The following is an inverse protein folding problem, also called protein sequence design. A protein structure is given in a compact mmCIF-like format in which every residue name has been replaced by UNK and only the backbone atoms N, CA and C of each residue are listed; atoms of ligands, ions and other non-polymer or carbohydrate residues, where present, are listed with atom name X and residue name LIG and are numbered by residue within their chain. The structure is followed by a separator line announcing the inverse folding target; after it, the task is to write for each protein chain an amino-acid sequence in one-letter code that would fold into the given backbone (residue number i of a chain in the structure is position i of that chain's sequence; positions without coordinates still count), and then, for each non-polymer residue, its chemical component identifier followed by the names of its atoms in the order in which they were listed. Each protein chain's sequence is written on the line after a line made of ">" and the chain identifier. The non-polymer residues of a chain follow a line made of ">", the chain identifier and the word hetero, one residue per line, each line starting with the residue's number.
data_IF_691340312794
#
_entry.id   IF_691340312794
#
_cell.length_a   1.000
_cell.length_b   1.000
_cell.length_c   1.000
_cell.angle_alpha   90.00
_cell.angle_beta   90.00
_cell.angle_gamma   90.00
#
_symmetry.space_group_name_H-M   'P 1'
#
loop_
_entity.id
_entity.type
_entity.pdbx_description
1 polymer ?
#
# COMPACT_ATOMS: atom_id res chain seq x y z
N UNK A 1 -6.36 -38.87 -10.31
CA UNK A 1 -5.89 -38.05 -11.65
C UNK A 1 -6.23 -36.58 -12.37
N UNK A 2 -5.06 -35.76 -12.33
CA UNK A 2 -5.16 -34.08 -12.54
C UNK A 2 -4.68 -34.72 -13.98
N UNK A 3 -5.17 -34.50 -14.96
CA UNK A 3 -5.06 -34.26 -16.25
C UNK A 3 -4.89 -32.68 -16.33
N UNK A 4 -4.01 -32.09 -16.45
CA UNK A 4 -3.65 -30.84 -17.18
C UNK A 4 -3.49 -30.94 -18.61
N UNK A 5 -4.83 -29.97 -19.25
CA UNK A 5 -5.30 -29.86 -20.21
C UNK A 5 -4.58 -28.87 -20.82
N UNK A 6 -4.17 -29.17 -21.97
CA UNK A 6 -3.42 -28.30 -22.61
C UNK A 6 -4.22 -26.80 -22.92
N UNK A 7 -5.37 -27.03 -22.97
CA UNK A 7 -6.34 -25.53 -22.77
C UNK A 7 -6.39 -24.99 -21.57
N UNK A 8 -6.48 -25.40 -20.27
CA UNK A 8 -6.17 -24.98 -18.39
C UNK A 8 -4.25 -24.64 -18.46
N UNK A 9 -3.48 -24.48 -19.45
CA UNK A 9 -2.23 -24.42 -19.30
C UNK A 9 -2.48 -23.16 -19.79
N UNK A 10 -2.71 -22.85 -21.34
CA UNK A 10 -3.18 -21.42 -21.97
C UNK A 10 -4.01 -20.65 -21.34
N UNK A 11 -5.18 -21.03 -20.56
CA UNK A 11 -5.37 -19.90 -19.41
C UNK A 11 -4.69 -19.23 -18.61
N UNK A 12 -3.93 -20.29 -18.17
CA UNK A 12 -3.30 -19.60 -16.78
C UNK A 12 -2.13 -18.96 -17.46
N UNK A 13 -1.89 -19.12 -18.40
CA UNK A 13 -0.43 -18.62 -19.30
C UNK A 13 -1.14 -17.37 -19.84
N UNK A 14 -2.28 -17.25 -19.94
CA UNK A 14 -3.23 -15.73 -20.84
C UNK A 14 -3.34 -14.87 -19.52
N UNK A 15 -3.93 -15.61 -18.39
CA UNK A 15 -4.32 -14.49 -16.82
C UNK A 15 -2.83 -13.92 -16.41
N UNK A 16 -1.78 -14.90 -16.69
CA UNK A 16 -0.82 -14.44 -15.97
C UNK A 16 -0.30 -12.96 -16.34
N UNK A 17 -0.11 -13.43 -17.86
CA UNK A 17 0.68 -12.49 -18.93
C UNK A 17 -0.63 -11.40 -19.10
N UNK A 18 -1.37 -10.99 -18.48
CA UNK A 18 -2.30 -10.04 -18.62
C UNK A 18 -2.25 -9.10 -16.97
N UNK A 19 -2.05 -10.26 -15.67
CA UNK A 19 -2.16 -9.54 -14.62
C UNK A 19 -0.39 -8.90 -14.58
N UNK A 20 0.67 -10.19 -15.30
CA UNK A 20 2.02 -9.68 -15.18
C UNK A 20 1.97 -8.14 -15.84
N UNK A 21 1.12 -8.09 -16.97
CA UNK A 21 1.39 -6.28 -17.58
C UNK A 21 0.97 -5.40 -17.10
N UNK A 22 -0.69 -5.94 -16.82
CA UNK A 22 -1.31 -4.69 -15.97
C UNK A 22 -0.72 -4.07 -14.55
N UNK A 23 0.06 -4.91 -13.73
CA UNK A 23 0.28 -4.88 -12.42
C UNK A 23 1.81 -4.33 -12.70
N UNK A 24 2.60 -4.48 -13.95
CA UNK A 24 3.83 -3.92 -14.53
C UNK A 24 3.83 -2.04 -14.87
N UNK A 25 2.43 -1.91 -15.60
CA UNK A 25 2.40 -0.48 -15.81
C UNK A 25 2.21 0.03 -14.67
N UNK A 26 1.38 -0.27 -13.91
CA UNK A 26 0.61 -0.07 -12.54
C UNK A 26 2.03 0.33 -11.69
N UNK A 27 2.58 -0.31 -11.63
CA UNK A 27 4.04 -0.27 -10.84
C UNK A 27 4.86 1.02 -11.43
N UNK A 28 4.83 1.05 -12.84
CA UNK A 28 5.47 2.10 -13.08
C UNK A 28 5.30 3.43 -13.22
N UNK A 29 4.04 4.01 -12.99
CA UNK A 29 2.70 4.33 -13.42
C UNK A 29 3.23 5.45 -11.72
N UNK A 30 2.93 4.36 -10.64
CA UNK A 30 2.84 4.72 -9.65
C UNK A 30 4.61 5.15 -9.10
N UNK A 31 5.25 4.65 -9.19
CA UNK A 31 6.76 4.89 -9.17
C UNK A 31 7.02 5.96 -9.83
N UNK A 32 6.76 6.62 -10.89
CA UNK A 32 7.17 7.72 -11.52
C UNK A 32 6.60 8.51 -10.42
N UNK A 33 5.20 8.74 -10.07
CA UNK A 33 4.20 9.36 -9.33
C UNK A 33 4.66 10.28 -8.29
N UNK A 34 5.09 8.65 -7.46
CA UNK A 34 6.27 8.71 -5.92
C UNK A 34 7.19 9.47 -6.36
N UNK A 35 8.08 9.34 -7.49
CA UNK A 35 9.15 10.33 -8.01
C UNK A 35 9.02 11.75 -8.23
N UNK A 36 8.06 11.57 -8.73
CA UNK A 36 7.44 13.21 -9.05
C UNK A 36 7.19 14.05 -7.81
N UNK A 37 6.22 13.21 -7.19
CA UNK A 37 5.64 13.54 -5.76
C UNK A 37 6.39 13.95 -4.78
N UNK A 38 7.59 13.24 -4.75
CA UNK A 38 9.05 13.80 -3.92
C UNK A 38 9.61 14.51 -4.43
N UNK A 39 9.75 15.07 -5.93
CA UNK A 39 9.92 16.35 -6.33
C UNK A 39 9.55 17.66 -6.13
N UNK A 40 8.58 17.50 -6.43
CA UNK A 40 7.37 18.42 -6.03
C UNK A 40 6.79 19.06 -4.56
N UNK A 41 6.24 17.73 -3.63
CA UNK A 41 6.06 17.93 -2.78
C UNK A 41 6.62 18.30 -1.68
N UNK A 42 6.92 18.82 -0.74
CA UNK A 42 7.73 19.32 0.39
C UNK A 42 7.40 18.21 1.29
N UNK A 43 8.43 17.02 1.64
CA UNK A 43 8.11 16.20 2.65
C UNK A 43 7.10 16.53 4.13
N UNK A 44 7.26 18.06 4.01
CA UNK A 44 7.00 18.98 5.29
C UNK A 44 5.37 18.76 5.40
N UNK A 45 5.01 18.80 4.10
CA UNK A 45 3.13 19.01 3.45
C UNK A 45 2.69 17.71 4.23
N UNK A 46 3.33 16.54 3.58
CA UNK A 46 3.08 15.22 3.69
C UNK A 46 2.92 14.90 5.18
N UNK A 47 4.04 15.30 6.02
CA UNK A 47 4.23 14.64 7.02
C UNK A 47 2.86 15.46 7.80
N UNK A 48 2.90 17.14 7.62
CA UNK A 48 1.71 17.83 8.51
C UNK A 48 0.07 17.08 8.25
N UNK A 49 -0.17 16.11 7.25
CA UNK A 49 -1.16 15.61 6.37
C UNK A 49 -1.64 14.74 7.47
N UNK A 50 -0.44 13.50 7.20
CA UNK A 50 -0.10 12.20 7.64
C UNK A 50 0.20 11.80 9.27
N UNK A 51 0.98 12.95 9.92
CA UNK A 51 0.99 13.08 11.17
C UNK A 51 0.40 14.49 11.89
N UNK A 52 -0.51 14.38 11.41
CA UNK A 52 -1.75 15.68 11.59
C UNK A 52 -2.13 14.90 13.37
N UNK A 53 -1.26 16.21 14.16
CA UNK A 53 -1.53 16.28 16.02
C UNK A 53 -2.87 15.81 16.37
N UNK A 54 -4.09 15.54 15.63
CA UNK A 54 -5.59 15.03 15.47
C UNK A 54 -5.90 14.07 15.26
N UNK A 55 -4.94 12.82 15.31
CA UNK A 55 -5.42 11.54 14.66
C UNK A 55 -6.33 11.39 13.04
N UNK A 56 -6.47 12.47 12.75
CA UNK A 56 -7.21 12.58 11.34
C UNK A 56 -6.08 11.91 10.41
N UNK A 57 -4.70 12.33 10.25
CA UNK A 57 -4.09 11.31 9.76
C UNK A 57 -4.36 9.53 9.16
N UNK A 58 -4.62 8.83 10.45
CA UNK A 58 -4.77 7.57 10.29
C UNK A 58 -6.26 7.35 9.48
N UNK A 59 -7.44 8.30 9.49
CA UNK A 59 -8.69 8.14 9.11
C UNK A 59 -8.36 8.40 7.40
N UNK A 60 -7.34 9.60 7.06
CA UNK A 60 -6.87 10.04 5.91
C UNK A 60 -6.19 8.29 4.70
N UNK A 61 -5.21 7.92 6.38
CA UNK A 61 -4.14 6.50 5.42
C UNK A 61 -5.56 5.53 5.00
N UNK A 62 -6.13 5.60 5.92
CA UNK A 62 -7.30 3.92 5.95
C UNK A 62 -7.75 4.09 4.69
N UNK A 63 -8.70 5.57 4.54
CA UNK A 63 -9.10 6.06 3.17
C UNK A 63 -8.72 5.86 1.55
N UNK A 64 -7.05 6.21 1.79
CA UNK A 64 -6.25 5.62 0.98
C UNK A 64 -5.67 4.70 0.67
N UNK A 65 -5.28 3.66 2.12
CA UNK A 65 -5.33 2.42 1.70
C UNK A 65 -7.08 1.48 1.36
N UNK A 66 -7.85 1.55 1.19
CA UNK A 66 -9.48 1.47 0.74
C UNK A 66 -9.66 1.53 -0.46
N UNK A 67 -9.03 2.94 -0.89
CA UNK A 67 -9.14 3.14 -2.61
C UNK A 67 -7.93 2.57 -3.45
N UNK A 68 -6.88 2.25 -2.70
CA UNK A 68 -5.92 1.73 -3.29
C UNK A 68 -4.85 0.44 -2.59
N UNK A 69 -5.48 -0.73 -3.30
CA UNK A 69 -5.68 -1.87 -2.49
C UNK A 69 -4.06 -2.13 -3.48
N UNK A 70 -3.05 -2.16 -2.74
CA UNK A 70 -1.48 -2.22 -3.37
C UNK A 70 -1.58 -3.65 -3.47
N UNK A 71 -1.14 -4.75 -3.96
CA UNK A 71 -0.34 -5.75 -3.43
C UNK A 71 1.19 -5.42 -3.04
N UNK A 72 1.56 -6.61 -2.58
CA UNK A 72 2.48 -6.52 -1.87
C UNK A 72 3.86 -5.95 -2.89
N UNK A 73 3.51 -6.11 -4.29
CA UNK A 73 4.85 -5.81 -5.06
C UNK A 73 4.71 -3.75 -5.05
N UNK A 74 3.89 -3.45 -5.13
CA UNK A 74 3.59 -2.01 -5.15
C UNK A 74 3.60 -0.93 -3.49
N UNK A 75 3.38 -2.36 -2.70
CA UNK A 75 3.26 -2.02 -1.15
C UNK A 75 4.68 -1.15 -0.70
N UNK A 76 5.90 -1.88 -1.26
CA UNK A 76 7.44 -1.68 -0.79
C UNK A 76 7.51 -0.06 -1.33
N UNK A 77 7.58 0.17 -2.71
CA UNK A 77 8.49 1.62 -3.22
C UNK A 77 7.18 2.65 -2.54
N UNK A 78 6.00 2.06 -2.36
CA UNK A 78 5.42 3.16 -1.69
C UNK A 78 5.58 3.73 -0.58
N UNK A 79 5.98 2.71 0.39
CA UNK A 79 6.00 2.89 1.53
C UNK A 79 7.18 3.24 2.07
N UNK A 80 8.23 3.09 0.56
CA UNK A 80 9.41 3.92 1.03
C UNK A 80 9.47 5.32 0.99
N UNK A 81 8.22 5.46 0.28
CA UNK A 81 8.12 7.04 -0.47
C UNK A 81 7.38 7.61 0.93
N UNK A 82 6.75 7.06 1.53
CA UNK A 82 6.42 7.97 2.80
C UNK A 82 7.38 7.85 3.71
N UNK A 83 7.80 6.92 3.83
CA UNK A 83 9.36 7.20 5.03
C UNK A 83 10.04 8.02 4.56
N UNK A 84 10.39 8.30 3.40
CA UNK A 84 11.04 9.56 2.69
C UNK A 84 10.18 10.62 3.40
N UNK A 85 9.34 10.59 3.28
CA UNK A 85 8.59 11.70 3.45
C UNK A 85 7.97 12.50 5.12
N UNK A 86 8.27 11.32 5.76
CA UNK A 86 8.47 11.21 7.06
C UNK A 86 6.92 11.03 7.67
N UNK A 87 6.41 10.37 6.67
CA UNK A 87 4.69 10.21 7.48
C UNK A 87 4.93 9.49 8.64
N UNK A 88 3.72 9.85 9.47
CA UNK A 88 4.02 9.08 10.74
C UNK A 88 3.75 7.86 10.90
N UNK A 89 4.18 6.66 11.57
CA UNK A 89 4.58 5.31 11.32
C UNK A 89 3.18 4.73 11.84
N UNK A 90 2.34 4.71 12.33
CA UNK A 90 0.89 4.21 12.95
C UNK A 90 0.03 4.59 11.45
N UNK A 91 -0.12 5.72 10.90
CA UNK A 91 -0.49 5.95 9.41
C UNK A 91 -0.13 4.69 8.52
N UNK A 92 1.32 5.10 8.33
CA UNK A 92 1.68 3.92 7.24
C UNK A 92 1.21 2.57 7.83
N UNK A 93 1.02 2.21 9.06
CA UNK A 93 0.36 0.93 9.06
C UNK A 93 -0.91 0.92 8.84
N UNK A 94 -1.36 1.48 9.03
CA UNK A 94 -3.36 2.06 9.02
C UNK A 94 -3.32 1.80 7.52
N UNK A 95 -2.60 2.50 6.86
CA UNK A 95 -2.38 2.05 5.15
C UNK A 95 -2.29 0.32 5.14
N UNK A 96 -1.39 0.22 5.38
CA UNK A 96 -0.60 -1.43 5.30
C UNK A 96 -2.03 -2.50 5.64
N UNK A 97 -2.46 -2.25 6.46
CA UNK A 97 -3.59 -3.32 7.25
C UNK A 97 -5.05 -3.09 6.40
N UNK A 98 -5.40 -1.51 5.32
CA UNK A 98 -6.84 -0.80 5.03
C UNK A 98 -6.40 -1.32 3.62
N UNK A 99 -5.09 -1.69 3.20
CA UNK A 99 -4.98 -2.01 1.62
C UNK A 99 -5.76 -3.30 1.12
N UNK A 100 -5.60 -4.39 1.87
CA UNK A 100 -6.04 -5.82 1.77
C UNK A 100 -7.51 -6.28 2.48
N UNK A 101 -8.14 -5.41 3.69
CA UNK A 101 -8.98 -5.47 3.94
C UNK A 101 -10.31 -4.34 3.49
N UNK A 102 -10.44 -3.60 2.92
CA UNK A 102 -11.08 -2.71 2.24
C UNK A 102 -11.13 -2.38 0.81
N UNK A 103 -10.43 -3.82 0.38
CA UNK A 103 -10.42 -3.35 -1.04
C UNK A 103 -12.04 -3.50 -1.94
N UNK A 104 -12.01 -2.58 -2.87
CA UNK A 104 -13.27 -2.45 -3.48
C UNK A 104 -13.59 -3.71 -3.97
N UNK A 105 -12.90 -4.51 -4.38
CA UNK A 105 -13.34 -6.28 -5.00
C UNK A 105 -14.26 -6.87 -4.07
N UNK A 106 -13.62 -6.58 -3.05
CA UNK A 106 -13.91 -7.02 -1.37
C UNK A 106 -15.56 -6.67 -0.96
N UNK A 107 -15.58 -5.23 -1.05
CA UNK A 107 -16.42 -4.43 -0.92
C UNK A 107 -17.95 -4.58 -1.61
N UNK A 108 -17.53 -5.18 -2.83
CA UNK A 108 -18.43 -5.22 -3.90
C UNK A 108 -19.20 -6.52 -3.89
N UNK A 109 -18.31 -7.61 -3.62
CA UNK A 109 -18.58 -8.87 -3.50
C UNK A 109 -19.62 -8.98 -1.70
N UNK A 110 -19.07 -8.56 -1.05
CA UNK A 110 -19.80 -8.17 0.24
C UNK A 110 -21.41 -7.74 0.16
N UNK A 111 -21.50 -6.63 -0.76
CA UNK A 111 -22.63 -5.79 -0.95
C UNK A 111 -23.70 -6.74 -1.68
N UNK A 112 -22.98 -7.33 -3.01
CA UNK A 112 -23.90 -8.25 -3.56
C UNK A 112 -24.46 -9.71 -2.88
N UNK A 113 -23.83 -9.85 -1.94
CA UNK A 113 -24.16 -11.45 -1.21
C UNK A 113 -24.26 -11.13 -0.06
N UNK A 114 -24.34 -10.33 0.59
CA UNK A 114 -24.65 -10.29 2.43
C UNK A 114 -25.66 -8.94 2.52
N UNK A 115 -25.61 -8.46 1.23
CA UNK A 115 -26.11 -6.64 1.01
C UNK A 115 -25.68 -5.58 2.11
N UNK A 116 -26.09 -4.43 1.51
CA UNK A 116 -25.86 -3.24 2.42
C UNK A 116 -25.43 -3.06 3.73
N UNK A 117 -26.04 -3.62 4.61
CA UNK A 117 -26.29 -3.29 5.86
C UNK A 117 -24.29 -4.19 6.23
N UNK A 118 -24.92 -5.16 5.99
CA UNK A 118 -23.11 -6.36 6.08
C UNK A 118 -22.22 -6.11 5.68
N UNK A 119 -22.02 -5.45 4.23
CA UNK A 119 -20.55 -4.40 4.37
C UNK A 119 -20.33 -3.09 4.36
N UNK A 120 -21.46 -2.13 5.52
CA UNK A 120 -21.25 -1.38 5.94
C UNK A 120 -20.05 -1.08 7.53
N UNK A 121 -21.18 -2.46 7.96
CA UNK A 121 -20.47 -3.03 9.27
C UNK A 121 -19.26 -3.46 9.02
N UNK A 122 -18.93 -4.03 8.13
CA UNK A 122 -17.96 -4.86 7.44
C UNK A 122 -16.47 -3.97 7.21
N UNK A 123 -16.90 -2.21 6.64
CA UNK A 123 -16.42 -1.35 6.17
C UNK A 123 -15.79 -1.12 7.59
N UNK A 124 -16.65 -0.57 8.37
CA UNK A 124 -16.44 0.06 9.61
C UNK A 124 -15.71 -0.65 10.80
N UNK A 125 -15.83 -1.93 10.86
CA UNK A 125 -15.14 -2.74 11.89
C UNK A 125 -13.89 -2.85 11.13
N UNK A 126 -13.50 -3.48 9.90
CA UNK A 126 -12.29 -3.42 9.20
C UNK A 126 -11.19 -2.20 9.84
N UNK A 127 -11.67 -0.76 9.15
CA UNK A 127 -11.43 0.37 9.25
C UNK A 127 -11.15 0.68 10.44
N UNK A 128 -12.06 0.44 11.48
CA UNK A 128 -11.63 0.20 12.96
C UNK A 128 -10.61 -0.36 13.38
N UNK A 129 -10.22 -1.65 13.03
CA UNK A 129 -9.14 -2.59 13.85
C UNK A 129 -7.84 -2.25 12.83
N UNK A 130 -7.71 -1.66 11.45
CA UNK A 130 -6.45 -0.91 11.07
C UNK A 130 -6.27 0.27 11.62
N UNK A 131 -7.45 1.18 12.09
CA UNK A 131 -6.86 2.07 12.69
C UNK A 131 -6.21 2.12 14.30
N UNK A 132 -6.78 0.95 14.68
CA UNK A 132 -6.72 0.18 16.11
C UNK A 132 -5.39 -0.27 16.34
N UNK A 133 -4.76 -1.31 15.61
CA UNK A 133 -3.53 -2.01 14.94
C UNK A 133 -2.64 -0.82 14.60
N UNK A 134 -2.74 0.03 14.02
CA UNK A 134 -1.84 1.30 13.97
C UNK A 134 -1.64 2.23 14.80
N UNK A 135 -2.46 2.21 15.33
CA UNK A 135 -2.57 3.10 16.65
C UNK A 135 -1.58 2.47 17.61
N UNK A 136 -2.36 1.35 17.88
CA UNK A 136 -1.04 0.43 19.24
C UNK A 136 -0.07 0.18 18.64
N UNK A 137 0.18 0.09 17.02
CA UNK A 137 1.70 -0.27 17.03
C UNK A 137 2.68 1.27 17.01
N UNK A 138 2.50 2.50 16.75
CA UNK A 138 2.91 3.38 17.51
C UNK A 138 2.67 3.23 18.83
N UNK A 139 1.96 3.64 19.49
CA UNK A 139 2.03 3.61 21.07
C UNK A 139 3.03 2.71 21.62
N UNK A 140 3.37 1.50 21.14
CA UNK A 140 4.33 0.97 21.87
C UNK A 140 5.88 0.78 21.30
N UNK A 141 5.83 1.77 20.42
CA UNK A 141 7.09 2.47 19.46
C UNK A 141 7.84 1.38 18.74
N UNK A 142 6.85 0.92 18.21
CA UNK A 142 7.29 -0.07 16.84
C UNK A 142 7.78 0.66 15.85
N UNK A 143 8.28 1.78 15.83
CA UNK A 143 9.28 2.83 14.82
C UNK A 143 10.48 2.32 15.29
N UNK A 144 11.10 2.36 15.91
CA UNK A 144 12.68 1.72 16.57
C UNK A 144 13.17 0.41 15.86
N UNK A 145 12.04 -0.26 15.31
CA UNK A 145 12.10 -1.30 14.07
C UNK A 145 12.80 -0.86 13.36
N UNK A 146 12.03 0.13 12.43
CA UNK A 146 12.15 0.67 10.98
C UNK A 146 13.84 0.84 10.64
N UNK A 147 14.20 0.45 10.12
CA UNK A 147 15.59 0.76 9.75
C UNK A 147 15.89 2.17 9.12
N UNK A 148 16.78 2.95 9.83
CA UNK A 148 16.94 4.61 9.44
C UNK A 148 17.30 4.33 7.88
N UNK A 149 18.19 3.75 7.10
CA UNK A 149 17.92 3.56 5.97
C UNK A 149 17.26 3.83 4.80
N UNK A 150 15.84 3.10 5.56
CA UNK A 150 14.42 3.11 4.69
C UNK A 150 13.97 4.66 4.72
N UNK A 151 14.55 5.72 5.64
CA UNK A 151 13.97 6.98 6.18
C UNK A 151 15.31 7.62 4.72
N UNK A 152 16.46 7.47 4.11
CA UNK A 152 17.46 7.91 3.59
C UNK A 152 17.13 8.10 2.16
N UNK A 153 17.02 8.50 1.38
CA UNK A 153 17.45 8.61 0.08
C UNK A 153 18.88 7.55 -0.26
N UNK A 154 18.35 6.45 -1.37
CA UNK A 154 20.46 6.00 -1.41
C UNK A 154 21.14 7.03 -2.14
N UNK A 155 22.17 7.17 -1.51
CA UNK A 155 23.65 7.80 -1.99
C UNK A 155 23.40 7.20 -3.24
N UNK A 156 23.94 8.11 -3.96
CA UNK A 156 24.21 8.19 -5.92
C UNK A 156 25.41 6.88 -5.87
N UNK A 157 25.68 5.75 -5.13
CA UNK A 157 26.69 4.42 -5.56
C UNK A 157 26.51 5.01 -7.08
N UNK A 158 27.35 6.28 -8.01
CA UNK A 158 27.57 6.09 -9.21
C UNK A 158 27.68 4.76 -9.85
N UNK A 159 27.28 4.56 -11.09
CA UNK A 159 27.30 3.68 -12.06
C UNK A 159 28.87 3.15 -12.04
N UNK A 160 29.72 2.85 -11.37
CA UNK A 160 30.49 2.23 -11.12
C UNK A 160 30.63 1.08 -12.55
N UNK A 161 31.08 0.86 -13.66
CA UNK A 161 31.08 0.29 -14.75
C UNK A 161 31.90 -0.94 -13.95
N UNK A 162 31.55 -2.09 -14.66
CA UNK A 162 32.05 -4.17 -14.22
C UNK A 162 31.67 -4.43 -15.08
N UNK A 163 31.37 -5.21 -15.96
CA UNK A 163 32.43 -6.03 -16.71
C UNK A 163 31.90 -7.45 -16.13
N UNK A 164 30.85 -7.85 -16.91
CA UNK A 164 31.17 -9.23 -17.84
C UNK A 164 30.09 -9.53 -18.66
#
# INVERSE_FOLDING_TARGET
>A
MFTIDSNMAYEALNMFVFLAAELTVLFLLISYLVGVLQEYVPPAKIQSILSGKNGRGYIIAGFLGAITPFCSCSTIPFLKGLLRAKAGFGTMMVFLFASPLLNPIIIGLFAVTFGLQVTVFYFAVAMGVSVIAGYSLEKLGFEKYVKEEAYIAPEPKGCGSGAI
#
